data_IF_769781547178
#
_entry.id   IF_769781547178
#
_cell.length_a   1.000
_cell.length_b   1.000
_cell.length_c   1.000
_cell.angle_alpha   90.00
_cell.angle_beta   90.00
_cell.angle_gamma   90.00
#
_symmetry.space_group_name_H-M   'P 1'
#
loop_
_entity.id
_entity.type
_entity.pdbx_description
1 polymer ?
#
# COMPACT_ATOMS: atom_id res chain seq x y z
N UNK A 1 -34.75 10.20 24.27
CA UNK A 1 -34.21 9.15 23.04
C UNK A 1 -33.11 9.34 22.57
N UNK A 2 -32.05 9.52 22.46
CA UNK A 2 -31.29 10.42 21.86
C UNK A 2 -31.08 10.09 19.96
N UNK A 3 -31.00 10.48 19.31
CA UNK A 3 -30.58 10.41 17.81
C UNK A 3 -29.61 9.26 17.84
N UNK A 4 -30.01 8.19 16.72
CA UNK A 4 -29.38 6.91 16.42
C UNK A 4 -27.91 7.86 15.93
N UNK A 5 -27.11 6.78 16.92
CA UNK A 5 -25.64 7.15 16.36
C UNK A 5 -25.55 6.78 14.90
N UNK A 6 -25.48 7.95 13.92
CA UNK A 6 -24.98 8.19 12.33
C UNK A 6 -23.66 7.36 12.35
N UNK A 7 -23.79 5.82 11.78
CA UNK A 7 -22.78 5.51 11.58
C UNK A 7 -21.90 6.51 10.90
N UNK A 8 -20.10 6.72 11.61
CA UNK A 8 -19.09 7.29 10.83
C UNK A 8 -18.88 6.71 9.63
N UNK A 9 -18.44 7.42 8.96
CA UNK A 9 -18.05 6.72 7.68
C UNK A 9 -16.85 5.93 7.71
N UNK A 10 -17.15 5.06 7.22
CA UNK A 10 -15.96 4.17 7.14
C UNK A 10 -14.93 4.29 6.30
N UNK A 11 -13.80 5.20 6.58
CA UNK A 11 -12.72 5.20 5.21
C UNK A 11 -12.40 4.07 4.73
N UNK A 12 -12.30 4.47 3.50
CA UNK A 12 -11.62 3.09 2.94
C UNK A 12 -10.36 3.67 1.93
N UNK A 13 -9.20 2.79 2.06
CA UNK A 13 -8.32 2.92 1.29
C UNK A 13 -7.61 2.35 0.03
N UNK A 14 -7.67 2.47 -1.12
CA UNK A 14 -6.68 1.60 -2.24
C UNK A 14 -6.01 0.79 -1.61
N UNK A 15 -5.87 -0.30 -2.05
CA UNK A 15 -4.47 -1.39 -1.80
C UNK A 15 -4.13 -1.75 -2.71
N UNK A 16 -3.24 -1.97 -3.60
CA UNK A 16 -2.57 -2.88 -4.81
C UNK A 16 -2.34 -4.04 -4.36
N UNK A 17 -2.83 -5.31 -5.11
CA UNK A 17 -2.86 -6.59 -5.16
C UNK A 17 -1.01 -6.97 -5.54
N UNK A 18 0.02 -6.57 -4.96
CA UNK A 18 1.43 -7.03 -5.84
C UNK A 18 1.27 -8.12 -6.40
N UNK A 19 1.00 -9.12 -5.77
CA UNK A 19 0.34 -11.02 -6.67
C UNK A 19 -0.37 -11.03 -7.17
N UNK A 20 -1.21 -10.05 -7.69
CA UNK A 20 -2.29 -10.25 -8.78
C UNK A 20 -1.58 -9.44 -9.69
N UNK A 21 -0.95 -8.53 -9.57
CA UNK A 21 -0.31 -7.20 -10.62
C UNK A 21 0.82 -8.50 -11.28
N UNK A 22 1.45 -9.36 -10.24
CA UNK A 22 2.30 -10.34 -10.99
C UNK A 22 1.82 -11.30 -11.92
N UNK A 23 1.42 -11.50 -11.20
CA UNK A 23 -0.15 -12.86 -11.80
C UNK A 23 -0.27 -12.06 -13.98
N UNK A 24 -0.78 -10.96 -13.21
CA UNK A 24 -1.48 -9.70 -14.39
C UNK A 24 -0.39 -9.69 -15.82
N UNK A 25 0.75 -9.47 -15.11
CA UNK A 25 2.09 -9.45 -16.28
C UNK A 25 2.93 -10.69 -16.52
N UNK A 26 2.72 -11.54 -16.22
CA UNK A 26 3.16 -13.38 -16.65
C UNK A 26 1.51 -13.65 -18.14
N UNK A 27 0.63 -13.17 -17.69
CA UNK A 27 -0.09 -13.07 -19.31
C UNK A 27 0.00 -12.02 -19.77
N UNK A 28 1.22 -12.78 -21.27
CA UNK A 28 1.10 -12.20 -21.89
C UNK A 28 0.40 -11.50 -23.11
N UNK A 29 -0.72 -11.52 -23.34
CA UNK A 29 -1.94 -11.80 -24.28
C UNK A 29 -2.45 -10.12 -23.59
N UNK A 30 -1.85 -9.74 -23.98
CA UNK A 30 -2.23 -7.95 -24.33
C UNK A 30 -2.41 -7.30 -25.17
N UNK A 31 -3.60 -6.94 -25.91
CA UNK A 31 -2.91 -6.05 -27.57
C UNK A 31 -2.56 -5.17 -27.19
N UNK A 32 -2.68 -4.23 -25.85
CA UNK A 32 -1.62 -2.37 -26.21
C UNK A 32 -0.09 -2.59 -26.68
N UNK A 33 0.62 -4.22 -26.19
CA UNK A 33 1.89 -3.86 -26.29
C UNK A 33 2.32 -4.68 -27.85
N UNK A 34 1.25 -5.09 -28.13
CA UNK A 34 1.48 -5.40 -30.08
C UNK A 34 2.25 -3.97 -31.20
N UNK A 35 1.95 -3.37 -30.24
CA UNK A 35 1.73 -1.69 -31.32
C UNK A 35 3.31 -1.17 -31.35
N UNK A 36 4.25 -1.53 -30.01
CA UNK A 36 5.41 -1.46 -29.77
C UNK A 36 6.52 -1.90 -30.91
N UNK A 37 6.95 -1.24 -31.67
CA UNK A 37 7.87 -2.45 -32.68
C UNK A 37 9.04 -2.70 -31.51
N UNK A 38 9.58 -3.89 -32.41
CA UNK A 38 11.00 -4.51 -32.24
C UNK A 38 12.36 -3.72 -31.80
N UNK A 39 12.60 -2.49 -33.32
CA UNK A 39 13.33 -1.93 -33.53
C UNK A 39 13.23 -0.13 -32.86
N UNK A 40 13.23 0.33 -31.76
CA UNK A 40 13.33 1.77 -31.97
C UNK A 40 14.16 2.86 -32.17
N UNK A 41 14.29 3.55 -33.47
CA UNK A 41 15.37 4.36 -34.07
C UNK A 41 14.60 5.36 -33.58
N UNK A 42 13.57 6.10 -33.17
CA UNK A 42 13.02 7.30 -33.39
C UNK A 42 12.89 7.93 -32.29
N UNK A 43 12.62 9.10 -32.19
CA UNK A 43 12.06 9.66 -30.56
C UNK A 43 11.08 9.80 -30.57
N UNK A 44 10.49 9.94 -31.72
CA UNK A 44 8.86 9.56 -31.65
C UNK A 44 8.38 7.74 -31.12
N UNK A 45 8.94 7.14 -31.90
CA UNK A 45 8.71 5.51 -31.42
C UNK A 45 9.42 5.54 -29.98
N UNK A 46 10.19 6.07 -29.83
CA UNK A 46 10.88 5.82 -27.96
C UNK A 46 9.17 6.77 -27.44
N UNK A 47 9.09 8.10 -27.17
CA UNK A 47 7.95 8.15 -26.89
C UNK A 47 6.88 7.70 -26.98
N UNK A 48 6.33 6.95 -28.39
CA UNK A 48 5.55 5.85 -28.31
C UNK A 48 5.05 5.07 -27.42
N UNK A 49 6.64 4.17 -27.31
CA UNK A 49 6.82 3.08 -26.03
C UNK A 49 6.68 3.66 -24.85
N UNK A 50 7.19 4.45 -24.54
CA UNK A 50 7.29 5.12 -22.95
C UNK A 50 5.36 5.05 -22.80
N UNK A 51 4.49 5.80 -23.71
CA UNK A 51 3.00 5.99 -23.58
C UNK A 51 2.55 4.85 -23.35
N UNK A 52 3.02 3.29 -24.59
CA UNK A 52 2.14 2.23 -24.62
C UNK A 52 2.49 1.69 -23.42
N UNK A 53 3.90 1.31 -22.91
CA UNK A 53 4.00 0.49 -21.23
C UNK A 53 3.71 1.55 -20.07
N UNK A 54 3.49 2.87 -20.27
CA UNK A 54 2.75 3.43 -18.95
C UNK A 54 1.56 3.27 -19.27
N UNK A 55 0.76 3.46 -19.79
CA UNK A 55 -0.79 3.09 -20.02
C UNK A 55 -1.02 1.95 -19.51
N UNK A 56 -0.72 0.74 -20.20
CA UNK A 56 -0.33 -0.65 -19.63
C UNK A 56 -0.10 -0.80 -18.28
N UNK A 57 0.94 -0.77 -17.86
CA UNK A 57 1.09 -0.44 -16.06
C UNK A 57 -0.09 -0.20 -15.10
N UNK A 58 -0.70 0.98 -16.14
CA UNK A 58 -1.23 1.60 -15.32
C UNK A 58 -3.04 1.26 -15.08
N UNK A 59 -3.09 0.74 -16.48
CA UNK A 59 -3.86 -0.29 -16.27
C UNK A 59 -4.17 -1.10 -15.62
N UNK A 60 -3.50 -2.34 -15.71
CA UNK A 60 -2.97 -3.26 -14.79
C UNK A 60 -2.95 -2.86 -13.48
N UNK A 61 -2.66 -2.09 -12.77
CA UNK A 61 -2.42 -1.97 -10.99
C UNK A 61 -3.69 -1.52 -11.27
N UNK A 62 -4.46 -0.56 -11.41
CA UNK A 62 -5.89 0.17 -11.34
C UNK A 62 -6.40 -1.38 -11.26
N UNK A 63 -6.79 -2.00 -12.36
CA UNK A 63 -7.46 -3.53 -12.20
C UNK A 63 -6.97 -4.36 -11.17
N UNK A 64 -5.87 -3.76 -10.48
CA UNK A 64 -5.66 -4.88 -9.47
C UNK A 64 -5.70 -4.34 -8.21
N UNK A 65 -5.80 -3.04 -7.84
CA UNK A 65 -6.47 -2.29 -6.69
C UNK A 65 -8.27 -2.94 -6.15
N UNK A 66 -8.08 -2.80 -4.51
CA UNK A 66 -9.07 -3.04 -4.11
C UNK A 66 -9.19 -2.37 -3.38
N UNK A 67 -10.86 -1.56 -2.51
CA UNK A 67 -11.15 -0.80 -1.62
C UNK A 67 -11.19 -1.86 -0.39
N UNK A 68 -9.91 -1.21 1.05
CA UNK A 68 -10.71 -1.96 1.67
C UNK A 68 -10.66 -1.15 2.75
N UNK A 69 -11.64 -1.42 3.92
CA UNK A 69 -11.56 -0.58 4.54
C UNK A 69 -10.36 0.20 5.19
N UNK A 70 -10.53 1.45 5.38
CA UNK A 70 -9.01 1.75 6.27
C UNK A 70 -9.73 1.73 7.76
N UNK A 71 -8.32 0.60 8.13
CA UNK A 71 -8.81 0.19 9.58
C UNK A 71 -8.48 0.89 10.60
N UNK A 72 -10.20 1.94 10.57
CA UNK A 72 -10.21 2.83 11.59
C UNK A 72 -10.95 1.86 13.21
N UNK A 73 -10.70 0.90 13.04
CA UNK A 73 -9.79 -0.25 14.31
C UNK A 73 -8.21 0.22 13.86
N UNK A 74 -7.66 0.91 14.88
CA UNK A 74 -6.98 1.12 15.63
C UNK A 74 -7.28 0.38 16.26
N UNK A 75 -6.72 -1.45 16.63
CA UNK A 75 -6.60 -2.36 16.84
C UNK A 75 -6.60 -1.88 18.48
N UNK A 76 -7.84 -2.31 19.03
CA UNK A 76 -8.05 -2.19 20.30
C UNK A 76 -6.93 -3.76 20.76
N UNK A 77 -6.05 -3.76 20.96
CA UNK A 77 -5.29 -4.92 21.76
C UNK A 77 -6.16 -4.51 22.48
N UNK A 78 -6.05 -6.44 23.19
CA UNK A 78 -6.94 -6.60 24.58
C UNK A 78 -6.13 -5.93 25.43
N UNK A 79 -6.50 -5.69 27.04
CA UNK A 79 -6.03 -4.80 28.06
C UNK A 79 -4.62 -5.50 28.30
N UNK A 80 -4.43 -6.86 28.22
CA UNK A 80 -2.97 -7.43 28.90
C UNK A 80 -1.69 -6.91 27.20
N UNK A 81 -2.28 -6.52 26.25
CA UNK A 81 -1.01 -5.97 25.18
C UNK A 81 -0.61 -4.54 25.75
N UNK A 82 -2.04 -4.05 25.46
CA UNK A 82 -1.94 -2.79 26.01
C UNK A 82 -0.75 -2.21 27.62
N UNK A 83 -1.58 -3.26 28.44
CA UNK A 83 -0.83 -2.71 29.46
C UNK A 83 0.86 -3.44 29.62
N UNK A 84 1.17 -4.39 29.12
CA UNK A 84 2.75 -4.84 28.86
C UNK A 84 3.59 -4.10 27.50
N UNK A 85 2.74 -3.06 26.84
CA UNK A 85 3.50 -1.64 26.08
C UNK A 85 3.88 -0.79 26.88
N UNK A 86 2.46 -0.72 27.91
CA UNK A 86 2.52 0.64 28.75
C UNK A 86 4.30 0.34 29.70
N UNK A 87 4.11 -0.64 30.28
CA UNK A 87 5.02 -1.03 31.08
C UNK A 87 6.52 -1.31 30.75
N UNK A 88 6.43 -1.77 29.18
CA UNK A 88 8.01 -1.72 28.17
C UNK A 88 8.05 -0.06 27.93
N UNK A 89 7.38 0.80 27.67
CA UNK A 89 7.76 2.06 27.71
C UNK A 89 8.32 3.07 28.35
N UNK A 90 7.44 2.47 29.81
CA UNK A 90 7.95 3.07 31.21
C UNK A 90 9.34 2.78 31.72
N UNK A 91 9.68 1.64 31.37
CA UNK A 91 11.06 0.92 31.64
C UNK A 91 12.21 1.51 30.83
N UNK A 92 11.79 1.82 29.46
CA UNK A 92 12.81 2.57 28.44
C UNK A 92 12.68 4.13 29.01
N UNK A 93 11.79 5.09 29.16
CA UNK A 93 11.66 5.84 29.85
C UNK A 93 13.11 6.12 30.88
N UNK A 94 12.87 4.76 32.16
CA UNK A 94 13.50 4.95 33.35
C UNK A 94 15.10 4.51 33.23
N UNK A 95 15.13 3.92 32.02
CA UNK A 95 16.31 3.20 31.57
C UNK A 95 17.24 4.82 30.61
N UNK A 96 16.55 5.38 29.79
CA UNK A 96 16.87 6.70 29.44
C UNK A 96 17.67 8.09 30.36
N UNK A 97 17.04 7.26 31.92
CA UNK A 97 16.94 8.47 32.46
C UNK A 97 18.34 8.77 33.49
N UNK A 98 19.09 6.85 33.56
CA UNK A 98 20.51 6.82 34.00
C UNK A 98 21.60 7.16 32.79
N UNK A 99 22.79 7.46 32.96
CA UNK A 99 23.52 8.03 31.73
C UNK A 99 24.25 6.67 31.57
N UNK A 100 24.23 6.06 30.53
CA UNK A 100 25.49 4.61 29.93
C UNK A 100 26.64 5.06 30.47
N UNK A 101 27.48 4.38 31.40
CA UNK A 101 28.57 4.31 32.56
C UNK A 101 29.42 4.55 31.07
N UNK A 102 30.11 5.49 30.83
CA UNK A 102 31.76 5.99 30.45
C UNK A 102 32.54 4.82 30.71
N UNK A 103 33.36 4.05 30.12
CA UNK A 103 34.23 3.03 30.70
C UNK A 103 35.41 3.66 30.16
#
# INVERSE_FOLDING_TARGET
>A
MGPPDAGRPISTIKITDWKRVSTAFEKIDTPPLNSIPDDIRTTEEIDHAIGALTSHVTTVVEKCERKVPASSDRRKFPPDILELIRAKNAALRRASAYPTPEY
#
